data_IF_567969998113
#
_entry.id   IF_567969998113
#
_cell.length_a   1.000
_cell.length_b   1.000
_cell.length_c   1.000
_cell.angle_alpha   90.00
_cell.angle_beta   90.00
_cell.angle_gamma   90.00
#
_symmetry.space_group_name_H-M   'P 1'
#
loop_
_entity.id
_entity.type
_entity.pdbx_description
1 polymer ?
#
# COMPACT_ATOMS: atom_id res chain seq x y z
N UNK A 1 37.71 26.68 17.97
CA UNK A 1 36.35 26.85 17.25
C UNK A 1 35.58 25.79 17.12
N UNK A 2 35.19 25.33 18.08
CA UNK A 2 34.43 23.71 18.05
C UNK A 2 32.71 24.17 17.46
N UNK A 3 32.47 23.77 16.12
CA UNK A 3 31.35 23.84 15.39
C UNK A 3 30.84 22.22 15.79
N UNK A 4 29.84 22.66 16.90
CA UNK A 4 28.61 21.77 16.95
C UNK A 4 28.04 21.19 15.83
N UNK A 5 28.25 19.94 15.64
CA UNK A 5 26.89 19.75 14.55
C UNK A 5 25.86 18.74 15.25
N UNK A 6 24.43 20.33 15.12
CA UNK A 6 23.56 19.67 15.82
C UNK A 6 23.12 18.57 14.58
N UNK A 7 23.31 17.10 15.54
CA UNK A 7 22.27 16.03 15.21
C UNK A 7 20.60 16.31 15.04
N UNK A 8 20.51 16.51 13.65
CA UNK A 8 18.69 16.48 13.50
C UNK A 8 18.39 15.66 14.02
N UNK A 9 17.15 15.72 14.99
CA UNK A 9 16.52 14.44 15.43
C UNK A 9 16.01 14.34 14.29
N UNK A 10 16.13 12.75 13.99
CA UNK A 10 15.41 11.89 12.60
C UNK A 10 13.99 12.15 12.87
N UNK A 11 13.17 12.48 12.26
CA UNK A 11 11.86 11.79 12.59
C UNK A 11 11.46 10.53 12.35
N UNK A 12 10.48 9.63 12.94
CA UNK A 12 10.71 8.53 12.62
C UNK A 12 9.98 7.76 11.31
N UNK A 13 11.11 6.79 10.70
CA UNK A 13 10.73 6.83 9.43
C UNK A 13 9.36 6.28 9.28
N UNK A 14 8.79 6.79 7.99
CA UNK A 14 7.05 6.47 8.24
C UNK A 14 7.02 4.88 7.60
N UNK A 15 8.23 4.59 6.77
CA UNK A 15 8.71 2.79 6.92
C UNK A 15 9.98 2.26 7.01
N UNK A 16 9.83 1.59 8.10
CA UNK A 16 10.96 1.22 8.15
C UNK A 16 11.15 -0.24 8.16
N UNK A 17 12.19 -1.12 7.73
CA UNK A 17 12.52 -2.17 7.43
C UNK A 17 13.74 -2.97 8.03
N UNK A 18 13.47 -4.49 8.58
CA UNK A 18 15.11 -4.68 9.02
C UNK A 18 14.51 -6.00 8.45
N UNK A 19 16.27 -6.41 8.21
CA UNK A 19 16.33 -7.74 8.40
C UNK A 19 15.50 -8.87 7.31
N UNK A 20 14.59 -8.37 6.42
CA UNK A 20 13.70 -8.79 5.79
C UNK A 20 14.09 -9.71 4.68
N UNK A 21 13.41 -11.22 5.27
CA UNK A 21 13.64 -12.31 4.52
C UNK A 21 12.73 -12.76 3.76
N UNK A 22 12.18 -13.21 2.46
CA UNK A 22 11.27 -14.18 1.70
C UNK A 22 12.17 -14.79 0.89
N UNK A 23 10.88 -16.05 1.43
CA UNK A 23 11.20 -17.25 0.66
C UNK A 23 10.00 -17.91 -0.62
N UNK A 24 9.74 -18.56 -1.70
CA UNK A 24 8.87 -19.07 -1.95
C UNK A 24 9.46 -20.72 -2.47
N UNK A 25 8.80 -21.68 -2.03
CA UNK A 25 9.62 -22.51 -1.64
C UNK A 25 11.36 -22.18 -1.40
N UNK A 26 12.29 -23.48 -2.38
CA UNK A 26 13.91 -23.28 -2.14
C UNK A 26 14.31 -21.67 -2.72
N UNK A 27 13.73 -21.13 -3.10
CA UNK A 27 14.10 -19.49 -3.85
C UNK A 27 13.89 -18.53 -2.59
N UNK A 28 15.15 -18.81 -2.52
CA UNK A 28 15.47 -17.30 -1.82
C UNK A 28 15.17 -15.64 -2.56
N UNK A 29 13.88 -14.71 -2.23
CA UNK A 29 14.10 -13.94 -2.94
C UNK A 29 14.29 -12.48 -2.26
N UNK A 30 13.95 -12.39 -1.11
CA UNK A 30 14.32 -10.86 -0.01
C UNK A 30 15.70 -11.54 1.14
N UNK A 31 16.78 -11.14 0.81
CA UNK A 31 17.54 -11.48 1.56
C UNK A 31 18.37 -11.03 2.67
N UNK A 32 17.41 -10.48 3.33
CA UNK A 32 17.81 -9.75 4.54
C UNK A 32 17.86 -8.12 4.28
N UNK A 33 16.72 -7.38 3.51
CA UNK A 33 16.29 -6.58 3.07
C UNK A 33 16.20 -4.81 4.60
N UNK A 34 16.45 -4.39 4.65
CA UNK A 34 16.97 -2.98 5.58
C UNK A 34 16.67 -1.76 4.26
N UNK A 35 15.20 -0.92 4.96
CA UNK A 35 15.28 0.02 4.90
C UNK A 35 14.50 1.40 5.46
N UNK A 36 14.94 2.23 4.96
CA UNK A 36 14.02 3.13 5.74
C UNK A 36 13.35 4.48 4.98
N UNK A 37 12.02 4.94 4.89
CA UNK A 37 11.45 5.78 4.09
C UNK A 37 10.70 6.86 5.20
N UNK A 38 11.40 7.84 4.81
CA UNK A 38 11.23 9.18 5.76
C UNK A 38 9.29 9.76 5.44
N UNK A 39 8.79 10.43 6.61
CA UNK A 39 7.47 10.53 6.11
C UNK A 39 7.84 12.24 4.73
N UNK A 40 6.96 11.74 3.84
CA UNK A 40 6.61 12.29 2.20
C UNK A 40 8.00 12.64 1.74
N UNK A 41 8.61 11.20 2.17
CA UNK A 41 9.55 10.77 1.20
C UNK A 41 9.02 10.06 -0.24
N UNK A 42 9.89 10.18 -1.47
CA UNK A 42 9.75 9.51 -2.57
C UNK A 42 10.49 8.40 -2.72
N UNK A 43 10.77 6.94 -2.54
CA UNK A 43 11.76 5.97 -2.68
C UNK A 43 11.16 5.43 -4.19
N UNK A 44 12.52 5.06 -4.59
CA UNK A 44 12.49 4.35 -6.29
C UNK A 44 13.38 3.19 -5.74
N UNK A 45 12.62 1.93 -5.85
CA UNK A 45 12.93 0.94 -6.75
C UNK A 45 13.72 0.23 -7.53
N UNK A 46 14.72 0.53 -7.90
CA UNK A 46 15.16 -0.03 -9.23
C UNK A 46 15.59 -1.55 -9.20
N UNK A 47 15.81 -2.07 -10.24
CA UNK A 47 16.00 -3.48 -10.70
C UNK A 47 15.68 -3.90 -11.98
N UNK A 48 16.39 -5.39 -12.65
CA UNK A 48 15.97 -6.16 -13.23
C UNK A 48 14.48 -6.93 -12.65
N UNK A 49 13.86 -7.40 -14.00
CA UNK A 49 13.02 -8.48 -13.62
C UNK A 49 12.79 -9.66 -12.68
N UNK A 50 12.38 -9.82 -10.92
CA UNK A 50 12.36 -11.09 -10.51
C UNK A 50 12.89 -10.98 -9.35
N UNK A 51 13.67 -9.22 -9.50
CA UNK A 51 14.65 -8.76 -8.21
C UNK A 51 13.87 -8.69 -6.97
N UNK A 52 12.53 -8.92 -6.76
CA UNK A 52 11.40 -9.34 -5.32
C UNK A 52 10.91 -7.80 -5.26
N UNK A 53 11.24 -6.50 -6.03
CA UNK A 53 10.79 -5.31 -6.03
C UNK A 53 9.63 -5.06 -5.76
N UNK A 54 8.76 -6.24 -6.49
CA UNK A 54 6.82 -6.75 -6.07
C UNK A 54 6.63 -7.40 -5.07
N UNK A 55 7.66 -8.47 -4.53
CA UNK A 55 7.24 -9.00 -3.47
C UNK A 55 7.35 -7.98 -2.11
N UNK A 56 8.47 -7.54 -2.11
CA UNK A 56 9.03 -6.31 -1.09
C UNK A 56 7.70 -5.09 -0.78
N UNK A 57 6.75 -4.98 -2.09
CA UNK A 57 5.88 -3.98 -1.82
C UNK A 57 4.66 -4.83 -1.66
N UNK A 58 4.41 -5.71 -1.98
CA UNK A 58 3.54 -7.16 -0.83
C UNK A 58 3.65 -7.32 -0.02
N UNK A 59 5.06 -7.96 0.26
CA UNK A 59 5.72 -7.74 2.05
C UNK A 59 4.99 -6.28 2.80
N UNK A 60 5.22 -5.24 2.38
CA UNK A 60 5.15 -3.88 2.92
C UNK A 60 3.07 -3.85 3.12
N UNK A 61 2.16 -4.69 2.34
CA UNK A 61 1.00 -4.25 2.39
C UNK A 61 0.38 -5.54 2.66
N UNK A 62 1.05 -6.28 3.32
CA UNK A 62 0.32 -7.74 3.72
C UNK A 62 -0.48 -8.48 2.74
N UNK A 63 -0.01 -8.56 1.56
CA UNK A 63 -0.58 -9.28 0.17
C UNK A 63 0.71 -10.49 -0.13
N UNK A 64 2.09 -10.23 1.22
CA UNK A 64 2.64 -11.44 0.71
C UNK A 64 3.03 -11.22 2.17
N UNK A 65 3.14 -12.94 3.05
CA UNK A 65 3.71 -13.19 4.64
C UNK A 65 5.46 -13.26 3.99
N UNK A 66 6.12 -12.85 5.01
CA UNK A 66 7.61 -13.40 4.93
C UNK A 66 8.00 -14.13 5.87
N UNK A 67 9.27 -14.57 6.32
CA UNK A 67 9.72 -15.70 7.17
C UNK A 67 10.28 -14.94 8.00
N UNK A 68 11.22 -14.04 7.87
CA UNK A 68 12.16 -13.17 9.12
C UNK A 68 12.10 -11.79 8.98
N UNK A 69 12.62 -11.10 9.70
CA UNK A 69 12.95 -9.49 10.23
C UNK A 69 11.30 -8.78 10.39
N UNK A 70 11.52 -7.64 10.39
CA UNK A 70 10.38 -6.77 10.50
C UNK A 70 9.89 -5.19 9.61
N UNK A 71 8.48 -5.27 9.78
CA UNK A 71 8.35 -3.63 8.77
C UNK A 71 7.53 -3.36 9.63
N UNK A 72 7.69 -2.46 9.77
CA UNK A 72 6.75 -1.05 10.54
C UNK A 72 6.37 -0.02 9.81
N UNK A 73 4.95 0.09 9.76
CA UNK A 73 4.26 1.20 8.56
C UNK A 73 3.77 2.29 9.45
N UNK A 74 4.17 4.04 9.70
CA UNK A 74 3.37 4.69 10.89
C UNK A 74 3.70 4.48 12.20
N UNK A 75 4.40 3.59 12.86
CA UNK A 75 4.68 3.23 13.87
C UNK A 75 4.02 1.87 14.28
N UNK A 76 3.16 1.69 13.33
CA UNK A 76 2.53 0.13 13.89
C UNK A 76 3.43 -1.13 13.32
N UNK A 77 3.50 -2.12 13.94
CA UNK A 77 4.02 -3.53 12.97
C UNK A 77 3.33 -4.00 12.05
N UNK A 78 3.89 -3.96 11.09
CA UNK A 78 3.13 -5.03 9.78
C UNK A 78 2.63 -6.83 9.97
N UNK A 79 1.61 -6.80 10.42
CA UNK A 79 1.33 -8.68 10.52
C UNK A 79 1.46 -9.00 12.11
N UNK A 80 1.18 -8.04 13.18
CA UNK A 80 1.94 -8.59 13.93
C UNK A 80 1.38 -7.67 15.30
N UNK A 81 1.24 -8.08 16.79
CA UNK A 81 0.93 -7.28 17.52
C UNK A 81 2.35 -6.43 17.83
N UNK A 82 2.35 -5.26 18.12
CA UNK A 82 3.10 -3.89 18.20
C UNK A 82 4.25 -4.74 19.72
N UNK A 83 3.91 -5.43 20.77
CA UNK A 83 4.80 -5.49 21.68
C UNK A 83 4.89 -7.31 21.78
N UNK A 84 6.24 -7.85 22.18
CA UNK A 84 6.60 -8.93 21.72
C UNK A 84 5.43 -9.93 23.65
N UNK A 85 4.79 -11.17 23.06
CA UNK A 85 4.65 -11.70 24.50
C UNK A 85 5.64 -11.97 25.18
N UNK A 86 5.25 -12.17 26.84
CA UNK A 86 6.43 -12.46 28.11
C UNK A 86 7.41 -13.60 27.78
N UNK A 87 7.33 -14.36 26.62
CA UNK A 87 8.22 -15.46 26.28
C UNK A 87 8.90 -15.20 24.99
N UNK A 88 8.89 -13.23 24.13
CA UNK A 88 9.61 -12.94 23.31
C UNK A 88 8.96 -13.11 22.21
N UNK A 89 8.31 -14.49 22.24
CA UNK A 89 7.27 -14.60 20.41
C UNK A 89 6.42 -13.43 20.54
N UNK A 90 6.48 -13.01 18.95
CA UNK A 90 5.41 -12.29 18.32
C UNK A 90 4.15 -13.25 17.92
N UNK A 91 2.56 -12.06 18.50
CA UNK A 91 1.39 -12.63 18.38
C UNK A 91 1.24 -11.82 17.16
N UNK A 92 0.42 -13.35 16.28
CA UNK A 92 -0.06 -12.46 15.19
C UNK A 92 -1.32 -11.56 14.75
N UNK A 93 -1.25 -10.56 14.14
CA UNK A 93 -2.58 -10.29 14.52
C UNK A 93 -3.76 -10.72 13.60
N UNK A 94 -5.20 -10.82 14.08
CA UNK A 94 -6.42 -11.26 13.30
C UNK A 94 -6.85 -10.89 12.09
N UNK A 95 -6.65 -11.33 11.02
CA UNK A 95 -7.40 -11.33 10.15
C UNK A 95 -7.89 -10.10 9.38
N UNK A 96 -9.01 -9.64 10.68
CA UNK A 96 -9.90 -8.64 10.73
C UNK A 96 -8.56 -7.14 11.19
N UNK A 97 -7.75 -7.41 11.68
CA UNK A 97 -7.02 -6.29 12.31
C UNK A 97 -5.94 -6.23 11.05
N UNK A 98 -5.22 -7.27 10.30
CA UNK A 98 -4.79 -7.30 9.21
C UNK A 98 -5.71 -6.13 8.18
N UNK A 99 -6.46 -6.83 8.06
CA UNK A 99 -7.43 -5.98 7.19
C UNK A 99 -7.66 -4.07 7.07
N UNK A 100 -7.51 -4.18 8.62
CA UNK A 100 -7.83 -3.08 9.23
C UNK A 100 -6.22 -2.05 9.00
N UNK A 101 -4.75 -2.95 8.93
CA UNK A 101 -3.62 -2.06 8.65
C UNK A 101 -3.51 -2.29 6.81
N UNK A 102 -3.98 -2.87 6.11
CA UNK A 102 -3.80 -2.82 4.96
C UNK A 102 -4.73 -1.90 4.38
N UNK A 103 -6.15 -1.36 4.94
CA UNK A 103 -7.12 -0.25 4.56
C UNK A 103 -6.19 0.75 4.63
N UNK A 104 -5.02 1.30 5.45
CA UNK A 104 -4.12 2.31 5.45
C UNK A 104 -2.77 2.54 4.38
N UNK A 105 -2.64 1.41 3.81
CA UNK A 105 -1.45 1.34 2.26
C UNK A 105 -2.35 1.39 1.06
N UNK A 106 -2.20 2.47 0.85
CA UNK A 106 -3.04 2.48 -0.65
C UNK A 106 -2.09 1.63 -1.72
N UNK A 107 -2.01 1.03 -2.48
CA UNK A 107 -1.58 0.28 -3.60
C UNK A 107 -2.20 0.02 -4.90
N UNK A 108 -1.26 0.55 -5.93
CA UNK A 108 -1.38 0.63 -7.72
C UNK A 108 -1.22 -0.38 -8.24
N UNK A 109 -1.41 -1.21 -8.80
CA UNK A 109 -1.09 -2.83 -9.58
C UNK A 109 -0.84 -2.56 -10.54
N UNK A 110 0.42 -2.84 -11.36
CA UNK A 110 0.76 -3.03 -12.50
C UNK A 110 -0.50 -3.51 -13.65
N UNK A 111 -1.41 -4.08 -12.92
CA UNK A 111 -2.33 -4.84 -14.09
C UNK A 111 -3.91 -3.78 -13.91
N UNK A 112 -3.75 -2.87 -13.20
CA UNK A 112 -4.72 -1.89 -13.05
C UNK A 112 -5.86 -2.48 -11.94
N UNK A 113 -6.08 -4.05 -12.05
CA UNK A 113 -7.43 -4.66 -11.01
C UNK A 113 -8.54 -4.11 -11.07
N UNK A 114 -8.92 -3.19 -12.65
CA UNK A 114 -10.32 -2.87 -12.55
C UNK A 114 -11.12 -4.05 -12.36
N UNK A 115 -12.37 -4.18 -12.00
CA UNK A 115 -13.69 -4.93 -12.33
C UNK A 115 -14.24 -4.52 -13.72
N UNK A 116 -14.43 -5.70 -14.74
CA UNK A 116 -14.43 -5.03 -15.79
C UNK A 116 -16.08 -4.91 -15.94
N UNK A 117 -16.73 -5.62 -15.49
CA UNK A 117 -18.68 -5.26 -15.29
C UNK A 117 -18.73 -3.71 -14.37
N UNK A 118 -17.93 -3.03 -14.03
CA UNK A 118 -18.02 -1.80 -13.80
C UNK A 118 -17.77 -0.75 -14.40
N UNK A 119 -18.37 0.36 -14.59
CA UNK A 119 -17.71 1.72 -14.99
C UNK A 119 -16.60 2.24 -14.31
N UNK A 120 -15.57 3.38 -14.90
CA UNK A 120 -14.87 3.85 -14.13
C UNK A 120 -15.15 4.50 -12.42
N UNK A 121 -16.58 5.02 -12.20
CA UNK A 121 -16.87 5.37 -11.70
C UNK A 121 -17.42 4.38 -10.55
N UNK A 122 -18.05 3.23 -11.30
CA UNK A 122 -18.41 1.99 -10.45
C UNK A 122 -17.65 1.60 -9.32
N UNK A 123 -16.48 1.24 -9.88
CA UNK A 123 -14.76 0.88 -9.50
C UNK A 123 -14.23 1.44 -8.43
N UNK A 124 -14.72 2.87 -8.57
CA UNK A 124 -14.14 4.07 -7.52
C UNK A 124 -15.12 3.81 -5.85
N UNK A 125 -16.23 3.92 -6.74
CA UNK A 125 -17.40 3.56 -5.63
C UNK A 125 -17.16 2.41 -4.74
N UNK A 126 -16.63 1.00 -5.08
CA UNK A 126 -17.10 -0.06 -4.38
C UNK A 126 -16.27 -0.04 -2.79
N UNK A 127 -14.93 0.46 -2.83
CA UNK A 127 -14.11 0.22 -1.49
C UNK A 127 -14.81 1.60 -0.58
N UNK A 128 -15.76 2.55 -1.14
CA UNK A 128 -16.54 3.61 0.08
C UNK A 128 -17.56 3.16 0.10
N UNK A 129 -18.14 2.21 -0.55
CA UNK A 129 -19.60 1.74 0.17
C UNK A 129 -19.65 0.00 0.57
N UNK A 130 -18.76 -0.47 0.31
CA UNK A 130 -18.40 -1.88 1.30
C UNK A 130 -17.53 -1.91 2.09
N UNK A 131 -16.21 -0.55 2.26
CA UNK A 131 -15.49 -0.90 3.46
C UNK A 131 -15.98 -0.25 4.64
N UNK A 132 -16.05 1.46 3.55
CA UNK A 132 -16.41 2.21 4.43
C UNK A 132 -17.53 2.97 5.06
N UNK A 133 -18.60 1.93 4.46
CA UNK A 133 -19.80 2.13 4.59
C UNK A 133 -20.96 3.30 4.69
N UNK A 134 -20.09 4.12 3.26
CA UNK A 134 -20.86 5.01 3.02
C UNK A 134 -21.69 4.74 2.24
N UNK A 135 -23.16 6.20 2.03
CA UNK A 135 -24.37 5.80 1.40
C UNK A 135 -23.91 5.74 -0.01
N UNK A 136 -24.48 5.64 -0.69
CA UNK A 136 -24.25 5.65 -2.36
C UNK A 136 -24.38 7.23 -2.77
N UNK A 137 -24.62 8.00 -2.34
CA UNK A 137 -24.73 9.24 -2.42
C UNK A 137 -23.39 10.47 -1.98
N UNK A 138 -22.87 9.60 -1.12
CA UNK A 138 -21.54 10.40 -0.37
C UNK A 138 -20.58 9.13 -1.12
N UNK A 139 -20.48 8.28 -1.42
CA UNK A 139 -19.99 7.49 -2.15
C UNK A 139 -19.54 7.73 -3.80
N UNK A 140 -20.56 8.46 -4.10
CA UNK A 140 -20.61 8.78 -5.26
C UNK A 140 -19.95 10.51 -5.74
N UNK A 141 -20.25 11.27 -4.34
CA UNK A 141 -19.45 12.37 -4.67
C UNK A 141 -18.37 12.57 -4.39
N UNK A 142 -17.54 11.51 -3.22
CA UNK A 142 -16.41 11.19 -2.87
C UNK A 142 -15.59 10.60 -4.44
N UNK A 143 -15.89 9.97 -5.11
CA UNK A 143 -15.56 9.13 -6.03
C UNK A 143 -15.54 10.48 -7.69
N UNK A 144 -16.29 10.88 -7.90
CA UNK A 144 -16.00 12.04 -8.50
C UNK A 144 -15.04 12.55 -7.93
N UNK A 145 -15.00 12.91 -7.08
CA UNK A 145 -13.88 14.37 -7.05
C UNK A 145 -12.65 13.60 -6.80
N UNK A 146 -12.21 12.57 -6.70
CA UNK A 146 -11.07 11.67 -7.11
C UNK A 146 -10.74 10.92 -8.20
N UNK A 147 -11.84 10.81 -9.38
CA UNK A 147 -11.50 11.11 -10.47
C UNK A 147 -11.44 12.20 -11.15
N UNK A 148 -11.68 13.36 -10.75
CA UNK A 148 -11.62 14.33 -10.98
C UNK A 148 -10.26 14.89 -10.91
N UNK A 149 -9.86 14.42 -9.64
CA UNK A 149 -8.20 14.69 -9.50
C UNK A 149 -6.69 14.22 -10.27
N UNK A 150 -7.76 13.27 -10.86
CA UNK A 150 -6.81 12.51 -11.98
C UNK A 150 -7.45 12.70 -13.20
N UNK A 151 -8.27 13.44 -13.36
CA UNK A 151 -8.58 13.77 -15.06
C UNK A 151 -9.50 12.97 -15.83
N UNK A 152 -9.99 12.19 -14.89
CA UNK A 152 -10.96 10.66 -15.63
C UNK A 152 -12.66 11.46 -15.38
N UNK A 153 -13.29 12.40 -14.85
CA UNK A 153 -14.22 12.80 -14.71
C UNK A 153 -15.32 12.43 -15.83
N UNK A 154 -14.74 13.00 -17.14
CA UNK A 154 -15.54 13.12 -18.49
C UNK A 154 -15.28 11.14 -18.24
N UNK A 155 -15.07 10.61 -17.94
CA UNK A 155 -14.60 9.36 -17.98
C UNK A 155 -15.62 8.08 -17.18
N UNK A 156 -16.45 9.08 -16.39
CA UNK A 156 -16.61 7.97 -15.23
C UNK A 156 -17.42 6.84 -15.13
N UNK A 157 -18.56 7.23 -16.60
CA UNK A 157 -19.33 5.78 -17.21
C UNK A 157 -18.18 4.97 -17.86
N UNK A 158 -17.50 5.19 -18.55
CA UNK A 158 -16.80 4.38 -19.24
C UNK A 158 -16.83 3.10 -18.18
N UNK A 159 -15.96 2.09 -19.13
CA UNK A 159 -16.00 0.67 -18.66
C UNK A 159 -14.34 0.74 -19.02
N UNK A 160 -13.77 -0.15 -18.23
CA UNK A 160 -12.32 -0.48 -18.40
C UNK A 160 -11.67 -0.94 -19.89
N UNK A 161 -12.45 -1.77 -20.49
CA UNK A 161 -12.45 -1.93 -21.92
C UNK A 161 -12.63 -0.54 -22.87
N UNK A 162 -13.15 -0.09 -22.84
CA UNK A 162 -13.21 1.90 -23.42
C UNK A 162 -12.49 2.47 -23.37
N UNK A 163 -11.34 2.46 -21.88
CA UNK A 163 -10.40 3.04 -21.63
C UNK A 163 -8.92 2.59 -22.06
N UNK A 164 -8.04 3.74 -22.62
CA UNK A 164 -6.67 3.12 -22.62
C UNK A 164 -5.95 2.76 -21.57
N UNK A 165 -4.97 2.50 -21.94
CA UNK A 165 -4.05 1.71 -20.67
C UNK A 165 -3.58 2.86 -19.75
N UNK A 166 -3.21 4.36 -20.44
CA UNK A 166 -3.36 5.27 -19.83
C UNK A 166 -4.36 5.85 -18.86
N UNK A 167 -5.70 5.82 -18.73
CA UNK A 167 -6.61 5.89 -18.23
C UNK A 167 -7.02 4.95 -17.47
N UNK A 168 -6.99 3.62 -17.64
CA UNK A 168 -7.37 2.55 -16.75
C UNK A 168 -6.33 3.24 -15.25
N UNK A 169 -4.99 3.08 -15.60
CA UNK A 169 -3.88 3.27 -14.54
C UNK A 169 -4.64 4.85 -13.85
N UNK A 170 -4.73 5.72 -14.57
CA UNK A 170 -5.52 7.07 -13.83
C UNK A 170 -6.42 6.45 -12.88
N UNK A 171 -7.46 5.75 -13.30
CA UNK A 171 -9.03 5.29 -12.57
C UNK A 171 -8.15 4.20 -11.29
N UNK A 172 -7.25 3.77 -11.10
CA UNK A 172 -6.33 2.41 -10.39
C UNK A 172 -5.65 3.49 -9.47
N UNK A 173 -5.38 4.67 -9.73
CA UNK A 173 -4.59 6.35 -9.03
C UNK A 173 -5.83 6.63 -8.37
N UNK A 174 -6.97 6.84 -8.76
CA UNK A 174 -7.56 7.31 -7.71
C UNK A 174 -8.83 6.24 -6.56
N UNK A 175 -8.95 4.76 -7.13
CA UNK A 175 -8.94 3.95 -6.44
C UNK A 175 -8.27 3.63 -5.01
N UNK A 176 -6.57 3.90 -5.11
CA UNK A 176 -5.61 4.53 -4.30
C UNK A 176 -5.74 5.10 -3.32
N UNK A 177 -6.08 6.38 -3.81
CA UNK A 177 -6.45 7.73 -3.01
C UNK A 177 -7.70 7.48 -1.79
N UNK A 178 -8.38 6.75 -1.76
CA UNK A 178 -9.52 6.56 -1.18
C UNK A 178 -9.37 6.65 0.18
N UNK A 179 -8.37 6.31 0.80
CA UNK A 179 -7.60 5.76 2.40
C UNK A 179 -6.69 6.91 2.44
N UNK A 180 -6.92 8.06 1.69
CA UNK A 180 -6.10 9.25 2.36
C UNK A 180 -6.56 10.74 2.94
#
# INVERSE_FOLDING_TARGET
>A
MSTSTEASASAEPMVHITGLHKEFGPLHILKGIDLDIAPGEVCVLLGPSGSGKSTLLRCINQLETFEAGEIWVGGERVGYQRDPLPDGRLEKLSDKDIAAQRARVGMVFQRFNLFPHMTALGNVMEAPIKVLGLNKADAKSLAMSLLDRVGMADRADHYPAELSGGQQQRVAIALSLIHI
#
